data_IF_283638451803
#
_entry.id   IF_283638451803
#
_cell.length_a   1.000
_cell.length_b   1.000
_cell.length_c   1.000
_cell.angle_alpha   90.00
_cell.angle_beta   90.00
_cell.angle_gamma   90.00
#
_symmetry.space_group_name_H-M   'P 1'
#
loop_
_entity.id
_entity.type
_entity.pdbx_description
1 polymer ?
#
# COMPACT_ATOMS: atom_id res chain seq x y z
N UNK A 1 -13.59 30.87 -7.81
CA UNK A 1 -14.20 29.93 -8.77
C UNK A 1 -13.89 28.63 -7.99
N UNK A 2 -15.51 27.78 -7.82
CA UNK A 2 -15.39 26.33 -7.72
C UNK A 2 -15.11 25.85 -8.77
N UNK A 3 -14.01 24.70 -9.06
CA UNK A 3 -13.48 23.94 -10.37
C UNK A 3 -14.66 22.83 -10.45
N UNK A 4 -15.22 22.95 -11.63
CA UNK A 4 -16.00 22.11 -11.72
C UNK A 4 -15.48 20.52 -11.83
N UNK A 5 -16.37 19.43 -11.30
CA UNK A 5 -15.97 17.98 -10.95
C UNK A 5 -15.36 17.78 -12.38
N UNK A 6 -13.84 17.72 -12.46
CA UNK A 6 -13.61 16.64 -14.26
C UNK A 6 -14.41 15.14 -13.91
N UNK A 7 -15.22 15.06 -14.99
CA UNK A 7 -15.66 13.22 -15.64
C UNK A 7 -14.02 12.77 -15.33
N UNK A 8 -14.72 11.76 -14.74
CA UNK A 8 -13.51 10.33 -14.85
C UNK A 8 -13.36 9.77 -16.25
N UNK A 9 -11.68 9.96 -16.24
CA UNK A 9 -11.47 9.73 -17.88
C UNK A 9 -12.05 7.89 -18.48
N UNK A 10 -12.38 8.07 -19.18
CA UNK A 10 -12.56 6.83 -19.16
C UNK A 10 -11.88 5.44 -19.44
N UNK A 11 -11.83 4.40 -19.37
CA UNK A 11 -10.87 3.18 -18.79
C UNK A 11 -10.35 2.81 -19.58
N UNK A 12 -8.92 2.79 -19.49
CA UNK A 12 -7.80 2.19 -21.13
C UNK A 12 -8.23 0.42 -21.20
N UNK A 13 -8.62 0.59 -22.66
CA UNK A 13 -8.62 -1.15 -22.72
C UNK A 13 -8.14 -1.95 -22.37
N UNK A 14 -6.89 -1.63 -22.64
CA UNK A 14 -5.78 -2.96 -22.04
C UNK A 14 -5.86 -3.07 -20.22
N UNK A 15 -6.85 -2.29 -19.17
CA UNK A 15 -6.67 -2.28 -17.92
C UNK A 15 -7.92 -2.81 -18.32
N UNK A 16 -9.01 -2.74 -18.72
CA UNK A 16 -10.51 -3.68 -19.09
C UNK A 16 -10.62 -5.13 -18.77
N UNK A 17 -9.36 -5.53 -19.52
CA UNK A 17 -8.67 -6.84 -19.63
C UNK A 17 -7.80 -7.50 -18.41
N UNK A 18 -7.63 -6.60 -17.65
CA UNK A 18 -6.76 -6.89 -16.23
C UNK A 18 -7.50 -7.29 -15.37
N UNK A 19 -7.15 -8.49 -14.58
CA UNK A 19 -7.41 -8.62 -13.30
C UNK A 19 -6.66 -9.14 -12.25
N UNK A 20 -7.23 -9.33 -11.19
CA UNK A 20 -6.22 -9.34 -9.83
C UNK A 20 -4.89 -9.35 -9.84
N UNK A 21 -3.82 -9.71 -9.92
CA UNK A 21 -2.44 -9.73 -9.71
C UNK A 21 -1.81 -9.32 -11.01
N UNK A 22 -2.70 -9.33 -11.92
CA UNK A 22 -1.53 -8.43 -13.56
C UNK A 22 -2.22 -7.22 -13.51
N UNK A 23 -2.58 -6.30 -12.45
CA UNK A 23 -3.08 -5.12 -12.23
C UNK A 23 -1.44 -4.56 -11.69
N UNK A 24 -0.69 -5.29 -11.22
CA UNK A 24 0.30 -4.99 -9.83
C UNK A 24 1.34 -3.68 -11.00
N UNK A 25 1.80 -4.86 -12.37
CA UNK A 25 2.74 -4.17 -13.25
C UNK A 25 2.52 -2.36 -13.27
N UNK A 26 1.14 -2.12 -13.26
CA UNK A 26 0.61 -1.17 -13.97
C UNK A 26 0.57 -0.04 -12.84
N UNK A 27 1.42 -0.08 -11.65
CA UNK A 27 1.37 0.47 -10.67
C UNK A 27 2.87 1.82 -10.77
N UNK A 28 3.37 0.66 -11.30
CA UNK A 28 4.77 1.28 -11.62
C UNK A 28 5.06 2.32 -12.89
N UNK A 29 3.67 2.48 -13.70
CA UNK A 29 3.68 2.87 -14.59
C UNK A 29 3.72 4.78 -14.63
N UNK A 30 4.83 5.23 -15.86
CA UNK A 30 5.49 6.29 -15.90
C UNK A 30 3.79 7.25 -16.17
N UNK A 31 3.04 7.06 -16.34
CA UNK A 31 1.70 7.46 -16.75
C UNK A 31 0.64 7.95 -15.78
N UNK A 32 0.33 8.64 -14.95
CA UNK A 32 -0.07 8.80 -14.14
C UNK A 32 -1.75 8.11 -14.15
N UNK A 33 -2.38 8.34 -15.32
CA UNK A 33 -4.05 8.23 -15.75
C UNK A 33 -3.89 6.41 -15.77
N UNK A 34 -2.83 5.83 -16.07
CA UNK A 34 -2.51 3.88 -15.88
C UNK A 34 -2.46 3.92 -14.39
N UNK A 35 -1.63 4.71 -13.59
CA UNK A 35 -1.46 4.21 -11.82
C UNK A 35 -3.12 4.49 -11.63
N UNK A 36 -3.58 5.34 -11.97
CA UNK A 36 -4.80 5.80 -10.79
C UNK A 36 -5.68 5.14 -11.54
N UNK A 37 -5.81 4.90 -12.71
CA UNK A 37 -6.99 3.96 -13.20
C UNK A 37 -6.71 2.30 -12.69
N UNK A 38 -5.20 1.56 -12.66
CA UNK A 38 -4.95 0.19 -12.26
C UNK A 38 -5.27 0.31 -10.63
N UNK A 39 -4.70 1.35 -9.67
CA UNK A 39 -4.75 1.58 -8.76
C UNK A 39 -6.55 1.49 -8.03
N UNK A 40 -7.42 1.67 -9.16
CA UNK A 40 -8.89 1.92 -8.31
C UNK A 40 -8.99 0.39 -8.45
N UNK A 41 -8.95 -0.17 -9.98
CA UNK A 41 -9.15 -1.85 -10.29
C UNK A 41 -8.75 -2.55 -9.23
N UNK A 42 -7.51 -2.30 -8.53
CA UNK A 42 -6.88 -3.21 -7.67
C UNK A 42 -7.40 -3.29 -6.15
N UNK A 43 -7.98 -1.69 -5.92
CA UNK A 43 -8.71 -1.60 -4.83
C UNK A 43 -9.76 -2.32 -4.44
N UNK A 44 -10.39 -2.31 -5.37
CA UNK A 44 -11.90 -3.11 -6.00
C UNK A 44 -11.57 -4.19 -5.79
N UNK A 45 -10.71 -5.29 -6.63
CA UNK A 45 -10.02 -6.49 -6.38
C UNK A 45 -9.88 -7.16 -5.27
N UNK A 46 -9.16 -6.46 -4.66
CA UNK A 46 -8.72 -6.59 -2.99
C UNK A 46 -9.88 -6.85 -1.84
N UNK A 47 -10.77 -5.44 -2.08
CA UNK A 47 -12.09 -5.41 -1.10
C UNK A 47 -12.77 -6.58 -1.44
N UNK A 48 -13.36 -7.18 -2.89
CA UNK A 48 -13.96 -8.24 -2.79
C UNK A 48 -12.93 -9.74 -2.82
N UNK A 49 -11.80 -9.77 -2.73
CA UNK A 49 -10.88 -10.47 -2.28
C UNK A 49 -11.21 -11.54 -0.88
N UNK A 50 -11.61 -12.40 -0.89
CA UNK A 50 -11.88 -13.40 0.27
C UNK A 50 -10.67 -14.30 0.48
N UNK A 51 -9.75 -14.46 -0.05
CA UNK A 51 -8.85 -15.20 -0.31
C UNK A 51 -6.83 -15.02 0.47
N UNK A 52 -6.38 -15.52 0.94
CA UNK A 52 -5.14 -15.18 1.51
C UNK A 52 -3.92 -14.90 -0.42
N UNK A 53 -3.33 -13.86 -0.05
CA UNK A 53 -2.49 -13.84 -0.99
C UNK A 53 -1.10 -14.52 -0.75
N UNK A 54 -0.51 -15.17 -1.65
CA UNK A 54 0.77 -15.89 -2.05
C UNK A 54 1.43 -14.60 -1.26
N UNK A 55 2.90 -14.81 -0.80
CA UNK A 55 3.50 -14.32 -0.20
C UNK A 55 4.08 -13.42 -1.38
N UNK A 56 4.72 -14.24 -2.68
CA UNK A 56 5.55 -13.94 -3.48
C UNK A 56 4.64 -12.74 -4.55
N UNK A 57 2.87 -12.30 -4.41
CA UNK A 57 2.41 -11.49 -4.52
C UNK A 57 1.97 -10.43 -3.61
N UNK A 58 1.82 -10.84 -2.50
CA UNK A 58 1.77 -9.04 -1.25
C UNK A 58 3.37 -8.75 -1.70
N UNK A 59 4.80 -9.09 -2.16
CA UNK A 59 5.61 -8.37 -2.07
C UNK A 59 5.86 -7.88 -3.94
N UNK A 60 5.15 -8.37 -4.63
CA UNK A 60 4.98 -7.95 -5.77
C UNK A 60 4.07 -6.39 -5.40
N UNK A 61 2.66 -6.82 -4.95
CA UNK A 61 2.09 -5.74 -4.93
C UNK A 61 2.34 -4.42 -4.15
N UNK A 62 3.31 -4.83 -3.32
CA UNK A 62 3.81 -3.75 -2.35
C UNK A 62 5.29 -3.46 -3.03
N UNK A 63 5.96 -3.89 -3.53
CA UNK A 63 6.38 -3.26 -5.02
C UNK A 63 6.21 -2.15 -6.03
N UNK A 64 4.84 -3.20 -6.53
CA UNK A 64 4.25 -1.96 -7.21
C UNK A 64 3.33 -0.65 -6.58
N UNK A 65 2.94 -0.61 -5.40
CA UNK A 65 2.64 0.34 -4.47
C UNK A 65 3.35 1.10 -4.08
N UNK A 66 4.84 0.88 -3.76
CA UNK A 66 6.20 1.99 -3.28
C UNK A 66 6.18 2.71 -4.89
N UNK A 67 6.62 2.26 -6.08
CA UNK A 67 7.14 2.83 -7.01
C UNK A 67 5.53 3.59 -7.88
N UNK A 68 4.01 2.97 -7.54
CA UNK A 68 3.53 4.08 -7.78
C UNK A 68 2.98 5.52 -6.76
N UNK A 69 3.65 5.39 -5.42
CA UNK A 69 4.09 6.42 -4.62
C UNK A 69 5.25 6.91 -4.70
N UNK A 70 6.54 6.72 -5.67
CA UNK A 70 7.60 6.87 -6.00
C UNK A 70 7.48 7.65 -6.63
N UNK A 71 6.43 7.62 -7.93
CA UNK A 71 5.75 8.67 -8.79
C UNK A 71 4.92 9.49 -8.53
N UNK A 72 4.58 9.68 -7.39
CA UNK A 72 3.70 10.86 -6.95
C UNK A 72 4.61 12.44 -6.64
N UNK A 73 4.64 13.18 -7.39
CA UNK A 73 5.14 14.20 -7.20
C UNK A 73 4.89 15.69 -6.36
N UNK A 74 3.28 15.50 -6.92
CA UNK A 74 2.78 16.13 -6.25
C UNK A 74 2.09 15.94 -4.84
N UNK A 75 2.38 17.14 -3.91
CA UNK A 75 1.77 16.89 -2.23
C UNK A 75 0.52 16.57 -2.45
N UNK A 76 -0.86 16.61 -2.50
CA UNK A 76 -1.80 16.79 -2.44
C UNK A 76 -2.36 14.96 -3.74
N UNK A 77 -1.37 14.68 -4.53
CA UNK A 77 -1.57 13.11 -4.93
C UNK A 77 -0.78 12.55 -3.96
N UNK A 78 0.06 12.85 -3.65
CA UNK A 78 0.63 11.73 -2.41
C UNK A 78 -0.10 11.45 -1.10
N UNK A 79 -0.90 12.69 -0.81
CA UNK A 79 -1.77 12.81 0.80
C UNK A 79 -2.57 11.86 -0.13
N UNK A 80 -3.47 12.42 -1.24
CA UNK A 80 -4.72 11.69 -1.42
C UNK A 80 -4.55 9.54 -1.89
N UNK A 81 -3.16 9.41 -2.30
CA UNK A 81 -2.77 8.35 -2.32
C UNK A 81 -2.27 7.42 -1.10
N UNK A 82 -1.76 8.47 -0.68
CA UNK A 82 -1.04 7.57 1.31
C UNK A 82 -2.78 7.21 1.82
N UNK A 83 -3.67 8.38 1.72
CA UNK A 83 -5.08 8.18 2.83
C UNK A 83 -5.50 6.84 1.63
N UNK A 84 -5.72 6.43 0.34
CA UNK A 84 -6.12 5.48 0.14
C UNK A 84 -5.67 4.18 0.66
N UNK A 85 -4.16 4.33 0.62
CA UNK A 85 -3.74 2.56 1.19
C UNK A 85 -3.88 2.58 2.77
N UNK A 86 -4.16 3.71 2.94
CA UNK A 86 -4.43 3.26 4.87
C UNK A 86 -6.20 3.09 5.13
N UNK A 87 -7.06 3.75 4.27
CA UNK A 87 -8.40 2.69 4.21
C UNK A 87 -8.34 1.87 2.97
N UNK A 88 -7.87 1.39 2.61
CA UNK A 88 -7.97 0.00 1.96
C UNK A 88 -7.29 -1.58 3.21
N UNK A 89 -6.38 -0.38 3.75
CA UNK A 89 -5.72 -1.35 4.53
C UNK A 89 -6.98 -1.79 5.63
N UNK A 90 -7.84 -0.59 6.47
CA UNK A 90 -8.16 -0.82 7.54
C UNK A 90 -10.17 -1.56 6.72
N UNK A 91 -10.00 -1.70 5.72
CA UNK A 91 -11.03 -2.60 4.71
C UNK A 91 -10.73 -3.62 4.62
N UNK A 92 -9.90 -3.85 4.47
CA UNK A 92 -9.63 -5.59 3.97
C UNK A 92 -10.05 -6.58 4.80
N UNK A 93 -9.96 -8.08 4.43
CA UNK A 93 -10.62 -8.80 5.53
C UNK A 93 -9.28 -9.17 6.19
N UNK A 94 -9.59 -9.65 7.89
CA UNK A 94 -8.21 -9.44 8.76
C UNK A 94 -7.11 -10.49 8.01
N UNK A 95 -7.29 -11.55 7.64
CA UNK A 95 -6.37 -12.04 7.42
C UNK A 95 -5.44 -11.26 6.10
N UNK A 96 -6.07 -11.21 5.06
CA UNK A 96 -5.50 -10.11 4.17
C UNK A 96 -4.76 -8.82 4.41
N UNK A 97 -5.39 -8.17 5.65
CA UNK A 97 -5.47 -7.01 6.68
C UNK A 97 -3.65 -6.96 6.78
N UNK A 98 -3.50 -8.48 7.81
CA UNK A 98 -2.20 -8.84 7.77
C UNK A 98 -1.18 -8.79 6.97
N UNK A 99 -1.69 -9.54 6.46
CA UNK A 99 -0.55 -9.66 5.25
C UNK A 99 0.32 -8.61 4.28
N UNK A 100 -0.69 -7.49 4.53
CA UNK A 100 -1.07 -6.59 3.75
C UNK A 100 -0.25 -5.33 4.62
N UNK A 101 -0.17 -5.94 5.86
CA UNK A 101 0.89 -4.65 6.89
C UNK A 101 2.12 -5.24 6.81
N UNK A 102 2.45 -6.85 6.93
CA UNK A 102 4.02 -7.78 6.45
C UNK A 102 4.49 -7.11 5.37
N UNK A 103 3.38 -7.00 4.80
CA UNK A 103 3.99 -6.63 3.06
C UNK A 103 4.72 -5.13 3.07
N UNK A 104 3.97 -4.03 3.39
CA UNK A 104 4.16 -3.27 3.98
C UNK A 104 5.66 -2.74 4.65
N UNK A 105 6.05 -3.25 5.69
CA UNK A 105 7.01 -3.17 6.69
C UNK A 105 8.40 -3.57 5.92
N UNK A 106 7.91 -5.27 5.51
CA UNK A 106 9.29 -5.63 4.67
C UNK A 106 9.57 -4.90 3.37
N UNK A 107 8.75 -4.38 2.22
CA UNK A 107 8.95 -3.35 1.45
C UNK A 107 9.68 -2.35 1.59
N UNK A 108 9.47 -1.58 2.77
CA UNK A 108 9.80 -0.58 3.28
C UNK A 108 10.96 -0.48 3.71
N UNK A 109 11.79 -1.54 4.83
CA UNK A 109 12.69 -2.32 4.79
C UNK A 109 13.67 -2.46 3.70
N UNK A 110 13.46 -3.26 2.82
CA UNK A 110 13.98 -3.55 1.75
C UNK A 110 14.77 -2.20 1.02
N UNK A 111 13.27 -1.32 0.57
CA UNK A 111 13.70 -0.25 0.15
C UNK A 111 14.40 1.42 0.42
N UNK A 112 14.15 1.16 1.79
CA UNK A 112 14.56 2.25 2.26
C UNK A 112 15.77 3.11 2.18
N UNK A 113 17.27 2.31 2.12
CA UNK A 113 18.61 2.77 1.60
C UNK A 113 18.71 3.49 0.46
N UNK A 114 17.84 3.01 -0.72
CA UNK A 114 17.54 3.37 -2.03
C UNK A 114 16.32 4.77 -2.02
N UNK A 115 15.97 5.03 -0.36
CA UNK A 115 15.10 6.29 -0.78
C UNK A 115 16.08 7.48 -0.80
N UNK A 116 16.41 8.54 -2.19
CA UNK A 116 16.96 9.61 -2.43
C UNK A 116 15.88 10.93 -0.93
N UNK A 117 16.66 11.68 -0.60
CA UNK A 117 16.48 13.03 0.08
C UNK A 117 15.40 13.47 -0.44
N UNK A 118 15.51 13.86 -1.77
CA UNK A 118 13.89 14.33 -2.19
C UNK A 118 12.81 13.90 -2.37
N UNK A 119 13.08 12.65 -2.01
CA UNK A 119 11.66 11.73 -1.55
C UNK A 119 11.07 11.13 -0.44
N UNK A 120 12.38 11.10 0.43
CA UNK A 120 12.17 11.01 1.75
C UNK A 120 10.79 11.36 2.69
N UNK A 121 10.58 12.76 2.18
CA UNK A 121 9.44 13.27 3.29
C UNK A 121 8.15 12.62 2.98
N UNK A 122 7.70 11.96 1.91
CA UNK A 122 6.64 11.33 1.69
C UNK A 122 6.50 9.54 1.82
N UNK A 123 7.29 9.45 2.36
CA UNK A 123 7.52 7.97 2.81
C UNK A 123 7.34 7.91 4.10
N UNK A 124 7.90 9.11 4.84
CA UNK A 124 7.39 9.40 5.89
C UNK A 124 6.30 9.43 6.62
N UNK A 125 5.69 10.50 5.62
CA UNK A 125 4.55 10.50 6.11
C UNK A 125 3.16 9.52 5.63
N UNK A 126 3.89 8.31 5.27
CA UNK A 126 3.04 7.25 4.47
C UNK A 126 3.47 6.22 6.08
N UNK A 127 4.19 5.79 6.51
CA UNK A 127 4.56 5.57 7.60
C UNK A 127 4.04 5.94 9.04
N UNK A 128 3.85 7.32 8.92
CA UNK A 128 3.00 8.18 10.14
C UNK A 128 1.42 7.60 10.20
N UNK A 129 0.93 7.81 8.69
CA UNK A 129 -0.37 7.19 8.02
C UNK A 129 -0.60 6.00 8.67
N UNK A 130 0.01 5.23 8.28
CA UNK A 130 -0.17 4.00 8.17
C UNK A 130 0.20 3.04 10.13
N UNK A 131 0.86 3.72 10.76
CA UNK A 131 0.83 3.83 12.73
C UNK A 131 -0.42 4.27 12.84
N UNK A 132 -0.81 5.42 12.01
CA UNK A 132 -2.12 6.33 12.90
C UNK A 132 -3.50 4.23 12.16
N UNK A 133 -3.28 4.76 11.08
CA UNK A 133 -4.13 3.31 10.71
C UNK A 133 -4.33 2.24 11.41
N UNK A 134 -3.13 1.84 11.64
CA UNK A 134 -2.55 0.82 12.85
C UNK A 134 -3.78 0.67 14.84
N UNK A 135 -3.21 1.66 15.14
CA UNK A 135 -3.95 2.38 16.06
C UNK A 135 -5.73 2.52 15.57
N UNK A 136 -6.21 2.90 14.70
CA UNK A 136 -7.45 3.05 14.61
C UNK A 136 -8.29 1.28 14.14
N UNK A 137 -7.42 0.91 13.62
CA UNK A 137 -7.37 -0.87 13.35
C UNK A 137 -7.91 -1.41 15.05
N UNK A 138 -6.97 -1.13 15.53
CA UNK A 138 -7.10 -1.56 17.23
C UNK A 138 -7.98 -1.46 18.07
N UNK A 139 -8.26 0.11 17.72
CA UNK A 139 -10.00 0.81 18.14
C UNK A 139 -10.82 0.19 17.69
N UNK A 140 -11.18 0.12 16.71
CA UNK A 140 -12.40 -0.71 15.52
C UNK A 140 -12.20 -2.10 16.36
N UNK A 141 -11.38 -2.61 16.71
CA UNK A 141 -11.13 -4.11 17.22
C UNK A 141 -11.58 -3.91 18.32
N UNK A 142 -12.06 -3.19 19.19
CA UNK A 142 -12.44 -3.04 20.23
C UNK A 142 -10.68 -3.15 22.04
N UNK A 143 -9.49 -3.07 20.76
CA UNK A 143 -8.11 -3.15 21.72
C UNK A 143 -8.50 -4.72 21.50
N UNK A 144 -8.90 -6.18 21.34
CA UNK A 144 -8.59 -7.29 21.46
C UNK A 144 -7.55 -7.63 21.23
N UNK A 145 -6.63 -8.40 22.56
CA UNK A 145 -5.71 -8.93 22.49
C UNK A 145 -5.01 -9.58 21.90
N UNK A 146 -5.71 -10.74 21.25
CA UNK A 146 -5.24 -11.53 19.81
C UNK A 146 -4.94 -11.10 18.32
N UNK A 147 -6.26 -10.41 18.34
CA UNK A 147 -6.01 -9.40 17.26
C UNK A 147 -4.69 -8.34 17.08
N UNK A 148 -4.64 -7.32 18.45
CA UNK A 148 -3.16 -7.03 18.40
C UNK A 148 -2.04 -7.49 18.71
N UNK A 149 -2.19 -9.11 19.61
CA UNK A 149 -0.95 -9.87 19.33
C UNK A 149 -0.62 -10.47 17.67
N UNK A 150 -1.14 -10.50 16.51
CA UNK A 150 -1.12 -10.75 15.59
C UNK A 150 -0.22 -9.82 14.82
N UNK A 151 -0.74 -8.34 14.68
CA UNK A 151 -0.18 -6.91 14.43
C UNK A 151 1.23 -6.64 15.32
N UNK A 152 0.96 -6.86 16.41
CA UNK A 152 2.51 -6.67 16.89
C UNK A 152 3.84 -7.73 16.79
N UNK A 153 2.98 -9.18 16.68
CA UNK A 153 3.67 -10.09 16.19
C UNK A 153 4.88 -9.94 14.70
N UNK A 154 3.77 -9.03 13.61
CA UNK A 154 4.40 -8.96 12.51
C UNK A 154 5.53 -7.48 12.55
N UNK A 155 4.99 -6.51 13.31
CA UNK A 155 5.94 -5.65 13.90
C UNK A 155 7.30 -5.77 14.37
N UNK A 156 7.28 -6.74 15.23
CA UNK A 156 8.08 -7.25 15.76
C UNK A 156 9.13 -8.27 14.95
N UNK A 157 8.69 -9.41 14.16
CA UNK A 157 9.21 -9.88 13.06
C UNK A 157 9.74 -9.75 12.21
N UNK A 158 9.02 -8.76 10.89
CA UNK A 158 9.08 -7.96 10.18
C UNK A 158 9.76 -6.40 10.19
N UNK A 159 9.61 -5.94 11.33
CA UNK A 159 9.71 -4.59 11.58
C UNK A 159 10.93 -4.75 12.25
N UNK A 160 11.09 -4.72 13.60
CA UNK A 160 12.18 -4.20 14.26
C UNK A 160 13.35 -5.20 14.81
N UNK A 161 12.76 -7.06 14.83
CA UNK A 161 13.71 -7.49 15.10
C UNK A 161 13.77 -8.46 13.89
N UNK A 162 13.35 -8.30 12.72
CA UNK A 162 13.79 -8.80 11.27
C UNK A 162 14.86 -9.86 11.90
N UNK A 163 15.33 -11.34 11.30
CA UNK A 163 16.88 -11.64 11.36
C UNK A 163 16.25 -12.12 9.54
N UNK A 164 16.74 -11.09 8.79
CA UNK A 164 16.61 -11.48 7.66
C UNK A 164 18.01 -10.74 7.14
N UNK A 165 18.79 -10.98 5.47
CA UNK A 165 19.82 -10.60 5.17
C UNK A 165 19.84 -9.35 4.35
N UNK A 166 18.14 -8.77 4.99
CA UNK A 166 17.72 -7.42 3.90
C UNK A 166 18.35 -6.13 5.05
N UNK A 167 20.37 -6.38 5.32
CA UNK A 167 20.66 -5.40 6.08
C UNK A 167 20.62 -4.39 5.22
N UNK A 168 19.81 -3.07 5.74
CA UNK A 168 20.06 -1.83 4.91
C UNK A 168 21.65 -1.24 4.77
N UNK A 169 22.19 -1.84 4.13
CA UNK A 169 23.71 -1.60 3.23
C UNK A 169 23.18 -0.55 1.53
N UNK A 170 22.80 0.43 2.00
CA UNK A 170 22.93 0.87 0.47
C UNK A 170 23.47 0.47 -0.58
#
# INVERSE_FOLDING_TARGET
MKKRPREPKPLLPFLASATGPALIKHLASCNTTVRSQSLRLLQSWLASESEQLSDSDIKKLWKGLFYCLWHADKTPNQLALINRLTNLFLSLQPSLSLEFFRGFLVTLRREWPGIDRLRLDKFYLLIRRFVKALFELMRLKKWDVDVLGEYLGVLENDGFLAEDKLQGMG
#
